data_IF_445415916976
#
_entry.id   IF_445415916976
#
_cell.length_a   1.000
_cell.length_b   1.000
_cell.length_c   1.000
_cell.angle_alpha   90.00
_cell.angle_beta   90.00
_cell.angle_gamma   90.00
#
_symmetry.space_group_name_H-M   'P 1'
#
loop_
_entity.id
_entity.type
_entity.pdbx_description
1 polymer ?
#
# COMPACT_ATOMS: atom_id res chain seq x y z
N UNK A 1 18.25 17.22 -43.79
CA UNK A 1 18.35 15.94 -43.21
C UNK A 1 18.93 15.95 -41.97
N UNK A 2 18.81 15.61 -40.56
CA UNK A 2 18.30 14.15 -40.27
C UNK A 2 17.45 14.24 -38.68
N UNK A 3 16.64 13.24 -38.83
CA UNK A 3 15.81 13.10 -37.89
C UNK A 3 16.05 13.24 -36.65
N UNK A 4 14.85 13.58 -35.71
CA UNK A 4 14.44 13.01 -34.43
C UNK A 4 14.52 11.49 -33.85
N UNK A 5 14.64 10.66 -33.11
CA UNK A 5 13.58 10.08 -32.34
C UNK A 5 13.63 10.31 -30.81
N UNK A 6 12.45 11.00 -30.86
CA UNK A 6 11.99 10.44 -29.19
C UNK A 6 11.49 9.40 -28.26
N UNK A 7 12.74 8.66 -27.57
CA UNK A 7 12.10 7.91 -26.64
C UNK A 7 13.65 7.69 -26.14
N UNK A 8 13.38 8.03 -24.54
CA UNK A 8 12.76 7.62 -23.16
C UNK A 8 12.62 8.49 -22.37
N UNK A 9 11.65 9.25 -21.89
CA UNK A 9 11.12 9.80 -20.72
C UNK A 9 10.44 8.72 -20.09
N UNK A 10 11.06 7.63 -19.98
CA UNK A 10 10.12 6.68 -18.91
C UNK A 10 10.71 7.22 -17.74
N UNK A 11 9.53 8.31 -17.60
CA UNK A 11 9.29 8.15 -16.05
C UNK A 11 10.83 7.96 -14.95
N UNK A 12 11.23 8.70 -14.82
CA UNK A 12 12.07 9.24 -13.57
C UNK A 12 11.55 9.41 -12.40
N UNK A 13 10.21 8.51 -12.09
CA UNK A 13 10.15 8.36 -10.77
C UNK A 13 11.22 8.86 -9.82
N UNK A 14 11.34 9.91 -8.92
CA UNK A 14 11.98 10.03 -7.61
C UNK A 14 12.97 9.23 -7.45
N UNK A 15 13.98 8.76 -6.98
CA UNK A 15 14.62 7.23 -6.09
C UNK A 15 13.43 7.27 -5.09
N UNK A 16 12.87 6.15 -4.55
CA UNK A 16 11.99 5.85 -3.58
C UNK A 16 12.97 6.28 -2.42
N UNK A 17 12.41 7.28 -1.36
CA UNK A 17 13.04 7.77 -0.34
C UNK A 17 12.16 6.41 0.70
N UNK A 18 12.99 5.39 0.28
CA UNK A 18 12.75 3.99 1.35
C UNK A 18 12.72 3.21 0.58
N UNK A 19 12.70 1.53 1.83
CA UNK A 19 12.79 0.19 1.25
C UNK A 19 11.84 0.25 0.08
N UNK A 20 11.64 -0.66 -0.82
CA UNK A 20 11.04 -0.80 -1.69
C UNK A 20 9.64 -1.80 -0.84
N UNK A 21 8.45 -2.43 -1.43
CA UNK A 21 7.60 -3.17 -0.80
C UNK A 21 7.84 -4.62 -0.98
N UNK A 22 8.39 -4.86 -1.68
CA UNK A 22 9.24 -6.09 -1.75
C UNK A 22 10.18 -6.38 -1.11
N UNK A 23 11.04 -5.40 -0.38
CA UNK A 23 12.06 -5.54 0.50
C UNK A 23 11.60 -5.82 1.95
N UNK A 24 11.94 -7.03 2.88
CA UNK A 24 11.75 -7.26 3.85
C UNK A 24 11.78 -5.76 5.19
N UNK A 25 12.92 -5.13 4.65
CA UNK A 25 12.79 -3.87 5.54
C UNK A 25 11.74 -2.78 5.12
N UNK A 26 10.90 -2.96 4.23
CA UNK A 26 9.52 -2.54 4.72
C UNK A 26 8.34 -2.40 5.77
N UNK A 27 7.91 -1.27 5.84
CA UNK A 27 7.20 -2.05 7.21
C UNK A 27 6.15 -2.37 6.79
N UNK A 28 5.40 -2.31 5.75
CA UNK A 28 4.20 -2.79 5.58
C UNK A 28 4.10 -4.20 4.19
N UNK A 29 5.94 -4.86 4.50
CA UNK A 29 6.21 -5.72 3.69
C UNK A 29 5.34 -7.40 3.59
N UNK A 30 5.03 -7.46 5.47
CA UNK A 30 4.55 -8.48 6.18
C UNK A 30 2.93 -8.38 5.97
N UNK A 31 2.57 -7.24 5.57
CA UNK A 31 1.00 -7.22 5.52
C UNK A 31 0.47 -7.70 3.41
N UNK A 32 1.67 -6.80 2.53
CA UNK A 32 1.63 -7.25 1.59
C UNK A 32 1.56 -8.64 0.70
N UNK A 33 2.99 -9.56 1.83
CA UNK A 33 3.02 -10.71 1.28
C UNK A 33 1.83 -11.75 1.79
N UNK A 34 1.16 -11.61 3.02
CA UNK A 34 -0.31 -11.89 3.63
C UNK A 34 -1.43 -12.08 2.54
N UNK A 35 -1.12 -10.54 2.12
CA UNK A 35 -2.32 -9.94 1.05
C UNK A 35 -2.11 -10.96 0.11
N UNK A 36 -1.04 -10.88 -0.81
CA UNK A 36 -0.30 -11.20 -1.95
C UNK A 36 -0.58 -13.04 -2.45
N UNK A 37 -0.51 -13.39 -0.91
CA UNK A 37 -0.61 -15.24 -0.96
C UNK A 37 -2.05 -15.31 -0.57
N UNK A 38 -2.94 -14.87 -0.44
CA UNK A 38 -4.54 -14.66 -0.35
C UNK A 38 -4.81 -14.35 -1.50
N UNK A 39 -5.00 -13.59 -2.89
CA UNK A 39 -5.05 -13.03 -3.63
C UNK A 39 -4.99 -14.05 -4.72
N UNK A 40 -5.64 -14.31 -5.83
CA UNK A 40 -5.14 -15.02 -7.38
C UNK A 40 -3.79 -14.73 -7.70
N UNK A 41 -3.24 -16.05 -8.65
CA UNK A 41 -1.83 -15.57 -9.07
C UNK A 41 -1.74 -14.84 -10.36
N UNK A 42 -3.40 -14.69 -11.00
CA UNK A 42 -3.39 -13.92 -12.08
C UNK A 42 -3.09 -12.57 -11.78
N UNK A 43 -3.49 -11.77 -10.44
CA UNK A 43 -3.16 -10.43 -10.03
C UNK A 43 -2.21 -10.23 -9.95
N UNK A 44 -1.27 -8.73 -10.99
CA UNK A 44 -0.11 -8.68 -10.92
C UNK A 44 0.46 -7.96 -9.36
N UNK A 45 1.58 -7.63 -9.41
CA UNK A 45 2.25 -7.65 -8.23
C UNK A 45 2.10 -6.05 -7.90
N UNK A 46 1.89 -5.09 -8.68
CA UNK A 46 1.26 -3.68 -8.84
C UNK A 46 -0.09 -3.54 -8.35
N UNK A 47 -1.12 -4.25 -8.62
CA UNK A 47 -2.42 -4.59 -7.84
C UNK A 47 -2.26 -5.38 -7.02
N UNK A 48 -1.37 -6.06 -6.45
CA UNK A 48 -1.31 -6.26 -4.60
C UNK A 48 -0.82 -5.44 -3.88
N UNK A 49 0.37 -4.98 -4.28
CA UNK A 49 0.69 -3.39 -3.49
C UNK A 49 -0.66 -2.44 -3.38
N UNK A 50 -1.01 -2.15 -4.54
CA UNK A 50 -1.61 -1.24 -4.24
C UNK A 50 -3.67 -1.78 -3.45
N UNK A 51 -4.13 -2.74 -3.17
CA UNK A 51 -5.03 -3.89 -2.49
C UNK A 51 -3.87 -3.64 -1.14
N UNK A 52 -2.45 -3.83 -1.05
CA UNK A 52 -2.10 -3.44 0.49
C UNK A 52 -2.67 -1.85 1.09
N UNK A 53 -2.00 -1.17 0.18
CA UNK A 53 -1.89 0.67 0.40
C UNK A 53 -3.35 0.94 0.80
N UNK A 54 -4.61 0.13 0.29
CA UNK A 54 -6.23 0.20 0.57
C UNK A 54 -6.38 -0.76 2.04
N UNK A 55 -5.88 -1.63 1.87
CA UNK A 55 -6.33 -2.29 3.35
C UNK A 55 -5.50 -1.76 4.64
N UNK A 56 -4.81 -1.03 4.57
CA UNK A 56 -3.71 -0.61 5.45
C UNK A 56 -4.63 0.72 5.83
N UNK A 57 -5.32 2.08 4.55
CA UNK A 57 -5.77 3.24 4.53
C UNK A 57 -7.51 2.87 5.34
N UNK A 58 -7.73 1.43 5.44
CA UNK A 58 -9.37 1.16 5.74
C UNK A 58 -8.64 0.49 7.09
N UNK A 59 -8.07 0.42 8.53
CA UNK A 59 -7.11 0.15 9.51
C UNK A 59 -6.41 -1.28 9.32
N UNK A 60 -6.45 -2.13 8.58
CA UNK A 60 -6.12 -3.59 8.38
C UNK A 60 -4.32 -3.31 7.78
N UNK A 61 -3.93 -2.88 8.92
CA UNK A 61 -2.25 -2.31 8.84
C UNK A 61 -1.53 -3.41 8.82
N UNK A 62 -1.72 -4.52 9.38
CA UNK A 62 -0.68 -5.36 9.75
C UNK A 62 -1.36 -7.10 9.25
N UNK A 63 -0.63 -8.16 8.90
CA UNK A 63 -1.05 -9.28 8.80
C UNK A 63 -2.15 -10.10 9.95
N UNK A 64 -2.23 -9.88 11.05
CA UNK A 64 -3.20 -10.23 12.08
C UNK A 64 -4.09 -9.57 12.08
N UNK A 65 -4.06 -8.23 11.77
CA UNK A 65 -5.83 -7.59 11.12
C UNK A 65 -6.11 -8.03 9.93
N UNK A 66 -5.83 -8.85 9.28
CA UNK A 66 -5.91 -9.28 7.96
C UNK A 66 -6.65 -11.04 8.16
N UNK A 67 -7.98 -10.68 8.17
CA UNK A 67 -9.07 -11.83 8.81
C UNK A 67 -9.22 -12.63 7.21
N UNK A 68 -9.82 -11.80 5.95
CA UNK A 68 -9.40 -13.20 4.37
C UNK A 68 -9.80 -12.42 3.55
N UNK A 69 -9.06 -12.44 2.27
CA UNK A 69 -9.39 -11.84 1.01
C UNK A 69 -10.03 -12.41 0.17
N UNK A 70 -11.25 -12.07 -0.66
CA UNK A 70 -12.03 -12.59 -1.75
C UNK A 70 -12.42 -11.86 -3.14
N UNK A 71 -12.03 -12.65 -3.63
CA UNK A 71 -12.45 -11.71 -5.22
C UNK A 71 -13.61 -12.30 -5.63
N UNK A 72 -14.03 -11.13 -6.01
CA UNK A 72 -15.82 -12.09 -6.66
C UNK A 72 -15.79 -10.10 -7.36
N UNK A 73 -16.23 -10.51 -8.58
CA UNK A 73 -16.78 -9.06 -9.91
C UNK A 73 -15.66 -8.41 -10.02
N UNK A 74 -14.12 -9.23 -10.07
CA UNK A 74 -13.36 -7.80 -10.52
C UNK A 74 -13.15 -6.99 -8.98
N UNK A 75 -13.38 -7.44 -7.94
CA UNK A 75 -12.86 -6.66 -7.01
C UNK A 75 -12.20 -7.45 -5.89
N UNK A 76 -11.23 -7.16 -5.33
CA UNK A 76 -10.65 -7.93 -4.27
C UNK A 76 -11.58 -7.04 -3.20
N UNK A 77 -12.01 -7.99 -2.50
CA UNK A 77 -12.48 -7.68 -0.63
C UNK A 77 -11.59 -8.40 0.54
N UNK A 78 -11.20 -7.35 1.29
CA UNK A 78 -10.59 -7.51 2.32
C UNK A 78 -10.83 -7.18 3.62
N UNK A 79 -11.24 -8.67 4.37
CA UNK A 79 -11.64 -8.34 5.51
C UNK A 79 -10.99 -8.17 6.88
N UNK A 80 -11.06 -7.17 7.76
CA UNK A 80 -10.25 -6.99 8.39
C UNK A 80 -10.64 -8.12 9.38
N UNK A 81 -9.57 -8.54 10.78
CA UNK A 81 -9.91 -8.64 12.49
C UNK A 81 -10.71 -8.27 13.30
N UNK A 82 -11.60 -7.08 12.92
CA UNK A 82 -11.97 -5.49 13.95
C UNK A 82 -13.26 -5.23 12.91
N UNK A 83 -14.24 -5.74 13.64
CA UNK A 83 -15.16 -5.00 12.99
C UNK A 83 -15.49 -3.80 12.49
N UNK A 84 -16.07 -3.64 10.86
CA UNK A 84 -15.72 -2.72 10.20
C UNK A 84 -14.81 -2.29 9.30
N UNK A 85 -13.32 -3.22 9.87
CA UNK A 85 -12.38 -2.56 8.94
C UNK A 85 -12.86 -3.87 7.86
N UNK A 86 -12.87 -3.14 6.85
CA UNK A 86 -12.71 -3.86 5.22
C UNK A 86 -12.06 -2.92 4.03
N UNK A 87 -11.42 -3.22 2.81
CA UNK A 87 -11.45 -2.67 2.08
C UNK A 87 -12.02 -3.56 0.81
N UNK A 88 -13.04 -2.60 0.10
CA UNK A 88 -12.59 -3.39 -1.56
C UNK A 88 -11.88 -2.57 -2.68
N UNK A 89 -11.60 -3.60 -3.47
CA UNK A 89 -10.34 -2.89 -4.35
C UNK A 89 -10.91 -3.48 -5.81
N UNK A 90 -10.82 -2.27 -6.65
CA UNK A 90 -10.89 -3.24 -7.92
C UNK A 90 -9.61 -3.27 -8.87
N UNK A 91 -10.04 -4.53 -9.04
CA UNK A 91 -8.75 -5.42 -9.69
C UNK A 91 -8.55 -4.83 -11.43
N UNK A 92 -9.88 -4.32 -11.86
CA UNK A 92 -10.15 -3.74 -12.88
C UNK A 92 -9.56 -2.49 -13.69
N UNK A 93 -9.40 -1.90 -12.29
CA UNK A 93 -8.59 -0.07 -12.49
C UNK A 93 -6.81 -0.34 -12.71
N UNK A 94 -6.41 0.87 -13.99
CA UNK A 94 -5.02 0.38 -13.99
C UNK A 94 -4.50 0.88 -12.44
N UNK A 95 -3.71 0.01 -12.01
CA UNK A 95 -3.07 0.35 -10.76
C UNK A 95 -1.92 0.81 -11.19
N UNK A 96 -1.55 1.64 -9.83
CA UNK A 96 -0.09 2.71 -9.44
C UNK A 96 0.62 1.42 -9.47
N UNK A 97 2.41 2.46 -9.99
CA UNK A 97 3.24 1.50 -10.24
C UNK A 97 3.20 1.02 -8.53
N UNK A 98 4.37 0.09 -8.44
CA UNK A 98 4.55 -0.53 -7.75
C UNK A 98 5.93 0.26 -6.32
N UNK A 99 6.50 1.17 -7.28
CA UNK A 99 7.56 2.61 -6.32
C UNK A 99 6.59 2.92 -6.18
N UNK A 100 5.72 3.47 -6.62
CA UNK A 100 4.34 4.57 -6.13
C UNK A 100 3.92 4.24 -5.22
N UNK A 101 3.37 2.64 -4.96
CA UNK A 101 2.79 2.30 -4.48
C UNK A 101 3.36 2.23 -2.66
N UNK A 102 4.68 1.86 -2.67
CA UNK A 102 5.60 1.84 -1.69
C UNK A 102 6.03 3.38 -1.33
N UNK A 103 6.16 4.11 -1.91
CA UNK A 103 6.25 5.46 -1.55
C UNK A 103 4.58 6.66 -0.80
N UNK A 104 3.61 5.90 -1.11
CA UNK A 104 2.73 5.98 -0.31
C UNK A 104 2.40 5.58 0.96
N UNK A 105 2.58 4.01 1.15
CA UNK A 105 2.93 3.13 2.34
C UNK A 105 3.96 4.44 2.98
N UNK A 106 4.94 4.54 2.38
CA UNK A 106 6.05 5.04 3.49
C UNK A 106 5.51 6.53 3.98
N UNK A 107 5.36 7.47 3.00
CA UNK A 107 4.57 8.89 3.46
C UNK A 107 3.34 8.57 4.31
N UNK A 108 2.54 7.68 4.47
CA UNK A 108 1.15 7.28 4.98
C UNK A 108 2.01 7.40 6.95
N UNK A 109 2.91 6.44 6.81
CA UNK A 109 3.40 5.65 7.81
C UNK A 109 4.01 6.88 8.86
N UNK A 110 4.80 7.92 7.73
CA UNK A 110 5.35 9.39 8.34
C UNK A 110 4.33 10.02 9.49
N UNK A 111 3.45 10.47 8.32
CA UNK A 111 2.36 11.22 9.16
C UNK A 111 1.54 10.90 10.15
N UNK A 112 1.39 8.93 10.18
CA UNK A 112 0.87 8.88 11.87
C UNK A 112 2.15 8.19 12.87
N UNK A 113 3.18 8.94 12.49
CA UNK A 113 4.05 8.74 14.11
C UNK A 113 4.04 10.34 14.30
N UNK A 114 4.22 11.36 13.25
CA UNK A 114 3.99 12.59 13.58
C UNK A 114 2.60 13.12 14.44
N UNK A 115 1.53 12.58 14.27
CA UNK A 115 0.43 12.74 14.60
C UNK A 115 -0.02 12.16 15.93
N UNK A 116 1.27 10.97 16.26
CA UNK A 116 1.04 10.30 17.46
C UNK A 116 2.21 10.98 18.16
N UNK A 117 3.04 11.56 17.72
CA UNK A 117 3.50 12.53 18.90
C UNK A 117 3.74 14.01 19.42
N UNK A 118 2.51 14.10 18.35
CA UNK A 118 2.28 15.65 18.95
C UNK A 118 1.04 15.13 19.88
N UNK A 119 -0.04 14.47 19.89
CA UNK A 119 -0.94 13.94 20.88
C UNK A 119 -0.52 13.72 22.23
N UNK A 120 0.75 12.74 21.97
CA UNK A 120 1.37 12.67 23.42
C UNK A 120 1.96 13.67 24.04
N UNK A 121 2.50 15.00 23.32
CA UNK A 121 2.85 16.17 23.66
C UNK A 121 2.02 16.83 24.39
N UNK A 122 0.55 17.24 23.75
CA UNK A 122 -0.41 17.73 24.02
C UNK A 122 -0.74 17.42 25.32
N UNK A 123 -1.14 15.52 25.60
CA UNK A 123 -1.28 15.13 26.70
C UNK A 123 -0.43 15.67 27.89
N UNK A 124 0.65 15.46 27.43
CA UNK A 124 1.94 15.82 28.94
C UNK A 124 1.95 17.09 29.41
N UNK A 125 1.56 18.12 27.96
CA UNK A 125 1.95 19.94 28.72
C UNK A 125 0.10 20.49 29.29
N UNK A 126 -0.67 19.30 28.91
CA UNK A 126 -1.67 19.48 29.89
C UNK A 126 -2.05 18.98 31.22
N UNK A 127 -1.22 18.96 32.11
CA UNK A 127 -1.07 18.91 33.39
C UNK A 127 -0.79 19.89 34.27
#
# INVERSE_FOLDING_TARGET
MSAQPAQTRETQVAAPKGPSLNDASHPDHALHNALRSKLPSLISNETAAHVTLLAKQNGIDSPDKLQNVTVQDGKAFVMGTTPGFRAAVHLNQPAPTREQTSAQLLAGQSQQQQAQQEQQKVAMDGR
#
